data_IF_608618138865
#
_entry.id   IF_608618138865
#
_cell.length_a   1.000
_cell.length_b   1.000
_cell.length_c   1.000
_cell.angle_alpha   90.00
_cell.angle_beta   90.00
_cell.angle_gamma   90.00
#
_symmetry.space_group_name_H-M   'P 1'
#
loop_
_entity.id
_entity.type
_entity.pdbx_description
1 polymer ?
#
# COMPACT_ATOMS: atom_id res chain seq x y z
N UNK A 1 -12.25 16.74 -17.44
CA UNK A 1 -12.12 17.04 -15.85
C UNK A 1 -12.39 16.13 -14.97
N UNK A 2 -11.54 15.40 -14.04
CA UNK A 2 -11.65 14.26 -13.22
C UNK A 2 -12.56 14.84 -12.29
N UNK A 3 -13.61 13.85 -11.86
CA UNK A 3 -14.76 14.18 -10.31
C UNK A 3 -13.63 15.10 -9.77
N UNK A 4 -14.46 15.96 -8.66
CA UNK A 4 -13.97 16.65 -7.38
C UNK A 4 -13.90 15.75 -6.47
N UNK A 5 -13.36 15.15 -5.37
CA UNK A 5 -13.03 14.54 -3.88
C UNK A 5 -14.57 14.30 -3.80
N UNK A 6 -15.42 15.46 -3.60
CA UNK A 6 -17.16 15.05 -2.60
C UNK A 6 -17.57 14.14 -3.65
N UNK A 7 -17.57 13.98 -4.79
CA UNK A 7 -18.61 13.22 -6.21
C UNK A 7 -17.77 11.70 -6.10
N UNK A 8 -16.56 11.91 -6.01
CA UNK A 8 -15.78 10.46 -5.58
C UNK A 8 -16.24 10.06 -4.22
N UNK A 9 -15.87 10.47 -3.31
CA UNK A 9 -16.77 10.23 -2.11
C UNK A 9 -17.53 9.54 -1.99
N UNK A 10 -18.20 10.17 -2.73
CA UNK A 10 -20.24 9.80 -2.92
C UNK A 10 -20.87 8.51 -3.57
N UNK A 11 -19.61 8.20 -4.25
CA UNK A 11 -19.87 7.18 -5.29
C UNK A 11 -19.66 5.77 -4.55
N UNK A 12 -18.45 5.85 -3.46
CA UNK A 12 -18.17 4.81 -2.40
C UNK A 12 -18.63 4.78 -0.78
N UNK A 13 -19.65 3.51 -0.88
CA UNK A 13 -20.72 3.40 -0.08
C UNK A 13 -20.08 2.32 0.72
N UNK A 14 -19.58 1.11 -0.07
CA UNK A 14 -18.89 0.33 1.07
C UNK A 14 -18.23 -0.34 0.33
N UNK A 15 -16.71 -0.50 1.35
CA UNK A 15 -15.29 -1.01 0.83
C UNK A 15 -15.08 -2.06 1.72
N UNK A 16 -14.11 -3.03 1.02
CA UNK A 16 -13.37 -4.59 1.78
C UNK A 16 -11.73 -4.05 1.55
N UNK A 17 -11.17 -3.97 2.76
CA UNK A 17 -9.75 -4.23 2.69
C UNK A 17 -9.40 -5.69 2.79
N UNK A 18 -8.19 -5.76 1.36
CA UNK A 18 -7.83 -6.63 1.30
C UNK A 18 -6.15 -6.76 1.92
N UNK A 19 -6.91 -7.15 3.56
CA UNK A 19 -6.01 -7.38 4.41
C UNK A 19 -4.81 -8.43 4.53
N UNK A 20 -3.76 -8.94 5.39
CA UNK A 20 -2.84 -9.90 5.27
C UNK A 20 -2.83 -10.55 4.29
N UNK A 21 -2.26 -9.87 2.95
CA UNK A 21 -2.07 -10.38 1.61
C UNK A 21 -0.56 -9.63 1.37
N UNK A 22 -0.91 -8.12 0.46
CA UNK A 22 0.28 -7.74 -0.13
C UNK A 22 1.33 -6.73 0.69
N UNK A 23 0.48 -6.50 1.99
CA UNK A 23 1.58 -5.75 3.02
C UNK A 23 2.38 -6.95 4.48
N UNK A 24 2.26 -8.32 3.82
CA UNK A 24 2.70 -8.83 5.07
C UNK A 24 3.60 -9.00 4.97
N UNK A 25 4.75 -8.68 6.17
CA UNK A 25 5.76 -8.92 6.55
C UNK A 25 6.64 -9.78 7.36
N UNK A 26 7.48 -10.79 7.38
CA UNK A 26 8.31 -10.86 8.36
C UNK A 26 9.36 -10.57 8.52
N UNK A 27 9.89 -10.69 9.60
CA UNK A 27 11.01 -10.40 10.13
C UNK A 27 11.52 -11.10 11.65
N UNK A 28 12.93 -11.34 10.60
CA UNK A 28 14.15 -11.83 12.02
C UNK A 28 14.08 -10.76 13.16
N UNK A 29 14.84 -11.47 14.21
CA UNK A 29 15.05 -11.15 15.73
C UNK A 29 15.81 -9.79 15.25
N UNK A 30 16.52 -9.81 14.03
CA UNK A 30 17.66 -8.82 14.04
C UNK A 30 17.25 -7.84 13.10
N UNK A 31 16.01 -7.84 12.81
CA UNK A 31 15.18 -6.89 11.99
C UNK A 31 14.87 -6.99 10.72
N UNK A 32 16.05 -8.01 9.99
CA UNK A 32 15.98 -8.10 8.52
C UNK A 32 14.62 -8.63 8.08
N UNK A 33 14.43 -8.67 7.18
CA UNK A 33 13.23 -9.71 6.36
C UNK A 33 13.11 -11.04 6.24
N UNK A 34 12.38 -12.28 6.71
CA UNK A 34 12.40 -12.90 6.84
C UNK A 34 11.34 -13.42 5.63
N UNK A 35 12.29 -14.17 4.82
CA UNK A 35 11.35 -14.90 3.34
C UNK A 35 11.46 -16.55 3.99
N UNK A 36 10.45 -17.26 3.59
CA UNK A 36 10.10 -18.57 3.72
C UNK A 36 10.38 -19.19 2.23
N UNK A 37 10.73 -20.06 2.23
CA UNK A 37 10.93 -20.97 1.05
C UNK A 37 9.81 -21.37 0.61
N UNK A 38 9.87 -21.02 -0.73
CA UNK A 38 8.53 -21.24 -1.62
C UNK A 38 7.21 -20.39 -1.06
N UNK A 39 7.06 -19.56 -0.51
CA UNK A 39 5.87 -18.85 -0.29
C UNK A 39 6.18 -17.19 -0.58
N UNK A 40 5.83 -16.76 -1.57
CA UNK A 40 6.31 -15.40 -1.94
C UNK A 40 5.52 -14.87 -0.63
N UNK A 41 6.51 -13.70 -0.11
CA UNK A 41 6.34 -12.65 1.08
C UNK A 41 5.09 -12.16 1.45
N UNK A 42 4.39 -11.62 0.17
CA UNK A 42 2.95 -11.36 0.35
C UNK A 42 1.89 -12.15 0.62
N UNK A 43 2.27 -13.56 1.01
CA UNK A 43 1.71 -14.68 1.18
C UNK A 43 1.88 -15.61 3.05
N UNK A 44 2.97 -14.86 3.21
CA UNK A 44 3.57 -15.07 4.55
C UNK A 44 2.46 -14.94 5.76
N UNK A 45 1.44 -14.24 5.58
CA UNK A 45 0.32 -14.31 6.36
C UNK A 45 -0.55 -15.13 6.40
N UNK A 46 -0.32 -16.23 5.18
CA UNK A 46 -1.84 -17.27 4.88
C UNK A 46 -2.37 -16.69 3.71
N UNK A 47 -2.96 -15.75 3.61
CA UNK A 47 -4.01 -15.27 2.49
C UNK A 47 -3.28 -15.92 1.36
N UNK A 48 -4.47 -16.12 0.54
CA UNK A 48 -3.91 -16.40 -1.67
C UNK A 48 -3.79 -15.10 -2.05
N UNK A 49 -3.13 -15.14 -3.01
CA UNK A 49 -2.80 -14.11 -4.09
C UNK A 49 -4.33 -13.05 -4.69
N UNK A 50 -4.14 -12.22 -5.03
CA UNK A 50 -4.98 -11.36 -5.69
C UNK A 50 -5.21 -11.77 -6.81
N UNK A 51 -6.53 -12.11 -7.12
CA UNK A 51 -7.09 -13.04 -8.73
C UNK A 51 -8.21 -12.03 -8.78
N UNK A 52 -8.13 -12.15 -10.28
CA UNK A 52 -9.74 -11.63 -10.96
C UNK A 52 -11.04 -12.01 -10.48
N UNK A 53 -10.87 -13.72 -9.65
CA UNK A 53 -12.37 -13.90 -9.35
C UNK A 53 -12.72 -13.34 -8.05
N UNK A 54 -11.78 -13.36 -7.33
CA UNK A 54 -11.54 -12.33 -5.74
C UNK A 54 -12.36 -11.16 -5.71
N UNK A 55 -11.74 -10.45 -6.97
CA UNK A 55 -12.35 -8.97 -7.53
C UNK A 55 -13.66 -9.05 -8.17
N UNK A 56 -14.03 -9.99 -8.85
CA UNK A 56 -15.45 -10.16 -8.86
C UNK A 56 -16.41 -10.47 -7.89
N UNK A 57 -15.80 -12.01 -7.19
CA UNK A 57 -16.67 -11.63 -6.18
C UNK A 57 -17.46 -10.28 -5.04
N UNK A 58 -16.38 -9.71 -4.75
CA UNK A 58 -15.80 -8.33 -3.83
C UNK A 58 -17.10 -7.89 -4.70
N UNK A 59 -16.83 -7.20 -5.81
CA UNK A 59 -18.00 -6.61 -6.67
C UNK A 59 -19.12 -6.95 -6.62
N UNK A 60 -19.42 -8.33 -7.20
CA UNK A 60 -20.97 -9.15 -6.64
C UNK A 60 -21.57 -9.12 -5.34
N UNK A 61 -20.44 -8.95 -4.56
CA UNK A 61 -20.79 -8.96 -2.86
C UNK A 61 -21.74 -7.29 -2.48
N UNK A 62 -21.54 -6.78 -3.89
CA UNK A 62 -21.97 -5.54 -3.43
C UNK A 62 -21.03 -4.21 -3.09
N UNK A 63 -19.76 -4.63 -3.17
CA UNK A 63 -18.65 -3.40 -2.66
C UNK A 63 -18.34 -2.62 -3.68
N UNK A 64 -18.20 -1.36 -3.34
CA UNK A 64 -17.58 0.01 -4.61
C UNK A 64 -16.42 0.08 -4.28
N UNK A 65 -15.54 -0.49 -3.43
CA UNK A 65 -14.20 0.10 -3.03
C UNK A 65 -13.76 -1.31 -2.85
N UNK A 66 -12.33 -1.62 -3.14
CA UNK A 66 -11.00 -1.84 -2.20
C UNK A 66 -9.73 -1.00 -1.75
N UNK A 67 -9.27 -1.28 -0.63
CA UNK A 67 -7.82 -0.91 0.27
C UNK A 67 -6.98 -2.23 0.01
N UNK A 68 -6.49 -1.87 -0.52
CA UNK A 68 -5.08 -2.73 -0.95
C UNK A 68 -3.94 -2.60 0.14
N UNK A 69 -3.44 -2.63 1.49
CA UNK A 69 -2.54 -2.62 1.86
C UNK A 69 -1.53 -3.09 1.45
N UNK A 70 -0.26 -2.30 1.43
CA UNK A 70 1.14 -2.48 0.85
C UNK A 70 2.70 -2.56 1.20
N UNK A 71 2.94 -3.35 1.10
CA UNK A 71 4.62 -3.24 1.99
C UNK A 71 5.53 -2.93 0.59
N UNK A 72 6.42 -2.05 1.22
CA UNK A 72 7.19 -1.80 -0.35
C UNK A 72 8.49 -1.66 0.73
N UNK A 73 9.11 -1.87 2.06
CA UNK A 73 10.82 -1.22 2.18
C UNK A 73 11.20 -2.84 1.75
N UNK A 74 10.69 -4.03 2.29
CA UNK A 74 11.08 -5.56 2.04
C UNK A 74 11.53 -6.00 0.25
N UNK A 75 11.05 -4.82 -0.84
CA UNK A 75 10.56 -5.11 -1.91
C UNK A 75 11.08 -4.04 -2.37
N UNK A 76 12.24 -3.21 -1.79
CA UNK A 76 13.44 -2.21 -2.30
C UNK A 76 14.68 -2.47 -2.02
N UNK A 77 15.80 -2.37 -2.53
CA UNK A 77 16.95 -1.99 -2.57
C UNK A 77 16.89 -1.00 -0.85
N UNK A 78 17.68 -1.77 0.11
CA UNK A 78 17.96 -1.02 1.01
C UNK A 78 18.74 0.94 1.55
N UNK A 79 19.58 0.94 0.21
CA UNK A 79 20.61 1.66 0.16
C UNK A 79 19.92 2.91 -1.14
N UNK A 80 19.67 2.43 -2.54
CA UNK A 80 18.64 3.37 -3.12
C UNK A 80 17.45 3.73 -3.08
N UNK A 81 16.75 2.76 -1.77
CA UNK A 81 15.12 2.89 -1.69
C UNK A 81 14.66 2.28 -3.11
N UNK A 82 15.06 2.11 -4.43
CA UNK A 82 14.86 1.59 -5.33
C UNK A 82 13.96 0.60 -5.29
N UNK A 83 12.51 0.51 -5.70
CA UNK A 83 11.49 -0.65 -5.77
C UNK A 83 11.93 -1.45 -6.84
N UNK A 84 11.83 -2.70 -6.38
CA UNK A 84 11.93 -3.95 -7.13
C UNK A 84 10.40 -3.55 -8.64
N UNK A 85 11.09 -4.06 -9.73
CA UNK A 85 10.27 -3.88 -11.20
C UNK A 85 9.13 -4.91 -10.99
N UNK A 86 9.37 -6.19 -10.68
CA UNK A 86 8.46 -6.98 -10.73
C UNK A 86 7.06 -6.91 -9.40
N UNK A 87 7.82 -6.30 -7.91
CA UNK A 87 7.30 -5.71 -7.35
C UNK A 87 5.99 -4.98 -7.86
N UNK A 88 6.13 -3.84 -8.18
CA UNK A 88 5.80 -2.50 -8.56
C UNK A 88 4.61 -3.48 -10.09
N UNK A 89 5.05 -4.17 -10.64
CA UNK A 89 4.04 -4.76 -12.35
C UNK A 89 3.04 -5.50 -11.21
N UNK A 90 3.42 -6.42 -10.17
CA UNK A 90 2.41 -7.14 -9.31
C UNK A 90 1.35 -6.34 -8.57
N UNK A 91 1.74 -5.13 -7.80
CA UNK A 91 1.28 -4.14 -7.75
C UNK A 91 0.20 -3.74 -8.90
N UNK A 92 0.52 -3.50 -9.84
CA UNK A 92 -0.14 -2.27 -10.70
C UNK A 92 -0.99 -3.29 -11.54
N UNK A 93 -0.78 -4.71 -11.41
CA UNK A 93 -1.69 -5.95 -12.07
C UNK A 93 -2.51 -5.46 -11.08
N UNK A 94 -2.72 -5.62 -9.68
CA UNK A 94 -3.61 -6.01 -8.85
C UNK A 94 -4.54 -4.46 -9.23
N UNK A 95 -4.02 -3.25 -9.25
CA UNK A 95 -4.96 -2.39 -9.00
C UNK A 95 -6.18 -2.46 -10.42
N UNK A 96 -5.07 -2.80 -11.26
CA UNK A 96 -5.69 -3.02 -12.64
C UNK A 96 -6.93 -4.14 -12.88
N UNK A 97 -6.75 -5.32 -12.14
CA UNK A 97 -7.66 -6.30 -12.04
C UNK A 97 -8.96 -5.45 -10.82
N UNK A 98 -8.92 -5.09 -9.73
CA UNK A 98 -9.64 -4.39 -8.77
C UNK A 98 -10.29 -3.50 -10.46
N UNK A 99 -9.91 -2.28 -10.82
CA UNK A 99 -10.26 -1.09 -11.55
C UNK A 99 -11.29 -1.95 -12.85
N UNK A 100 -10.92 -2.66 -13.55
CA UNK A 100 -11.60 -3.94 -14.53
C UNK A 100 -12.95 -4.56 -13.73
N UNK A 101 -12.93 -4.91 -12.53
CA UNK A 101 -14.11 -5.33 -12.15
C UNK A 101 -14.95 -3.95 -11.44
N UNK A 102 -14.76 -2.72 -12.06
CA UNK A 102 -15.76 -1.84 -11.33
C UNK A 102 -15.58 -1.56 -10.00
N UNK A 103 -14.38 -1.38 -9.50
CA UNK A 103 -13.94 -1.03 -8.05
C UNK A 103 -13.04 0.40 -8.18
N UNK A 104 -13.32 0.73 -7.00
CA UNK A 104 -12.55 2.10 -6.68
C UNK A 104 -11.03 1.34 -6.04
N UNK A 105 -10.07 1.80 -5.79
CA UNK A 105 -8.85 1.54 -5.13
C UNK A 105 -8.06 2.48 -4.40
N UNK A 106 -8.16 2.27 -3.49
CA UNK A 106 -7.23 2.82 -2.53
C UNK A 106 -5.76 2.02 -1.72
N UNK A 107 -4.44 2.65 -2.26
CA UNK A 107 -3.31 1.89 -2.00
C UNK A 107 -2.71 3.00 -0.91
N UNK A 108 -1.63 2.49 -0.01
CA UNK A 108 -0.72 3.00 0.91
C UNK A 108 0.58 2.31 1.17
N UNK A 109 0.93 3.01 1.74
CA UNK A 109 1.99 2.63 2.48
C UNK A 109 1.34 1.68 3.73
N UNK A 110 1.56 0.50 4.00
CA UNK A 110 1.12 0.28 5.02
C UNK A 110 2.24 -0.36 6.62
N UNK A 111 1.88 -0.87 7.56
CA UNK A 111 2.86 -1.18 8.44
C UNK A 111 4.49 -1.49 7.93
N UNK A 112 4.24 -2.25 6.66
CA UNK A 112 5.77 -2.01 6.39
C UNK A 112 6.96 -2.41 7.07
N UNK A 113 6.47 -3.18 8.18
CA UNK A 113 8.20 -3.46 9.26
C UNK A 113 8.38 -2.14 9.89
N UNK A 114 7.36 -1.72 10.37
CA UNK A 114 7.48 -0.28 10.94
C UNK A 114 8.30 1.02 10.93
N UNK A 115 8.56 1.06 9.65
CA UNK A 115 10.04 1.69 9.60
C UNK A 115 9.45 3.21 9.70
N UNK A 116 8.12 3.53 9.19
CA UNK A 116 7.44 4.79 9.56
C UNK A 116 6.63 4.87 10.52
N UNK A 117 6.20 4.16 10.92
CA UNK A 117 4.52 4.08 11.67
C UNK A 117 6.02 4.10 13.12
N UNK A 118 6.78 3.34 12.92
CA UNK A 118 7.29 3.78 14.77
C UNK A 118 8.77 4.74 14.82
N UNK A 119 8.85 5.83 13.41
CA UNK A 119 9.70 6.55 13.79
C UNK A 119 9.07 7.81 13.25
N UNK A 120 8.29 8.00 13.92
CA UNK A 120 7.47 9.60 13.49
C UNK A 120 8.26 10.67 14.99
N UNK A 121 9.09 11.20 14.84
CA UNK A 121 9.83 11.85 15.59
C UNK A 121 10.55 13.16 14.98
N UNK A 122 11.70 14.13 15.60
CA UNK A 122 12.06 14.64 15.15
C UNK A 122 13.55 14.58 14.64
N UNK A 123 13.72 13.48 15.45
CA UNK A 123 15.40 12.54 15.18
C UNK A 123 15.14 11.77 13.90
N UNK A 124 14.21 11.32 13.49
CA UNK A 124 13.90 10.44 12.23
C UNK A 124 13.63 11.37 11.20
N UNK A 125 12.96 12.33 11.21
CA UNK A 125 12.01 13.21 10.15
C UNK A 125 12.68 12.83 9.19
N UNK A 126 13.95 13.77 9.09
CA UNK A 126 14.94 13.61 7.40
C UNK A 126 14.72 12.27 6.90
N UNK A 127 15.24 11.49 7.72
CA UNK A 127 15.23 10.08 7.06
C UNK A 127 14.12 9.07 6.62
N UNK A 128 12.81 9.76 7.32
CA UNK A 128 11.33 8.83 7.45
C UNK A 128 11.18 9.54 6.09
N UNK A 129 11.09 10.75 5.90
CA UNK A 129 10.63 11.61 4.73
C UNK A 129 11.60 11.52 3.26
N UNK A 130 12.52 11.12 3.47
CA UNK A 130 12.76 10.85 2.87
C UNK A 130 12.86 9.65 1.84
N UNK A 131 12.69 8.56 2.42
CA UNK A 131 12.43 7.25 2.18
C UNK A 131 10.65 7.03 1.54
N UNK A 132 10.15 7.93 2.18
CA UNK A 132 8.68 8.22 2.32
C UNK A 132 8.55 9.17 0.88
N UNK A 133 9.43 10.05 0.38
CA UNK A 133 9.40 10.58 -0.88
C UNK A 133 9.93 10.13 -2.06
N UNK A 134 11.06 8.95 -1.73
CA UNK A 134 11.33 7.97 -2.52
C UNK A 134 10.51 7.15 -3.35
N UNK A 135 9.62 6.75 -2.31
CA UNK A 135 8.90 5.63 -2.36
C UNK A 135 8.28 6.00 -3.52
N UNK A 136 7.23 7.77 -2.88
CA UNK A 136 6.09 7.72 -3.74
C UNK A 136 6.71 8.58 -4.81
N UNK A 137 7.41 8.93 -4.89
CA UNK A 137 7.81 9.35 -6.23
C UNK A 137 7.79 8.32 -7.42
N UNK A 138 8.53 6.93 -6.58
CA UNK A 138 8.24 6.06 -8.09
C UNK A 138 6.79 5.01 -8.07
N UNK A 139 6.02 4.67 -6.87
CA UNK A 139 4.52 4.89 -6.96
C UNK A 139 4.19 5.54 -7.85
N UNK A 140 3.43 6.54 -7.80
CA UNK A 140 3.24 7.70 -8.47
C UNK A 140 3.33 7.97 -9.81
N UNK A 141 4.72 7.70 -10.35
CA UNK A 141 5.01 7.91 -11.51
C UNK A 141 4.35 6.33 -12.25
N UNK A 142 4.68 5.43 -11.48
CA UNK A 142 4.45 4.25 -11.99
C UNK A 142 2.87 3.50 -12.66
N UNK A 143 1.99 4.71 -11.72
CA UNK A 143 0.46 4.17 -11.05
C UNK A 143 -0.44 5.36 -11.98
N UNK A 144 0.46 6.31 -12.94
CA UNK A 144 -0.08 7.68 -13.29
C UNK A 144 -1.66 7.67 -14.39
N UNK A 145 -1.11 6.33 -15.03
CA UNK A 145 -1.90 6.23 -16.02
C UNK A 145 -3.54 5.67 -15.77
N UNK A 146 -3.46 5.01 -14.64
CA UNK A 146 -4.84 4.89 -13.69
C UNK A 146 -5.54 6.29 -13.77
N UNK A 147 -7.01 6.26 -13.72
CA UNK A 147 -8.07 7.59 -13.55
C UNK A 147 -8.42 7.77 -12.28
N UNK A 148 -9.08 8.46 -11.62
CA UNK A 148 -9.76 8.79 -10.30
C UNK A 148 -10.07 7.69 -9.30
N UNK A 149 -10.53 6.49 -9.90
CA UNK A 149 -10.57 5.40 -9.36
C UNK A 149 -9.44 5.09 -8.30
N UNK A 150 -8.26 5.29 -8.69
CA UNK A 150 -6.69 4.84 -7.74
C UNK A 150 -7.23 5.99 -6.80
N UNK A 151 -6.79 6.02 -5.70
CA UNK A 151 -6.58 6.55 -4.74
C UNK A 151 -5.05 6.26 -4.11
N UNK A 152 -4.41 7.39 -3.27
CA UNK A 152 -2.89 7.21 -2.54
C UNK A 152 -3.61 7.95 -1.36
N UNK A 153 -3.10 6.76 -0.35
CA UNK A 153 -3.05 7.38 1.35
C UNK A 153 -1.34 7.28 1.66
N UNK A 154 -1.02 8.43 1.90
CA UNK A 154 0.46 8.41 2.45
C UNK A 154 0.99 7.53 3.56
N UNK A 155 0.37 6.82 4.49
CA UNK A 155 0.75 6.57 5.47
C UNK A 155 -0.27 5.49 6.39
N UNK A 156 -0.26 4.31 6.95
CA UNK A 156 -1.40 3.39 7.42
C UNK A 156 -1.08 4.14 8.78
N UNK A 157 -0.90 4.18 9.90
CA UNK A 157 -1.06 4.51 11.42
C UNK A 157 0.17 4.40 11.76
N UNK A 158 0.60 6.30 11.54
CA UNK A 158 1.73 6.41 11.94
C UNK A 158 1.52 6.89 13.89
N UNK A 159 2.32 6.30 14.17
CA UNK A 159 2.56 6.58 15.73
C UNK A 159 2.93 7.95 16.04
N UNK A 160 1.72 8.27 16.80
CA UNK A 160 1.67 10.41 17.03
C UNK A 160 1.29 10.16 18.38
N UNK A 161 2.40 10.57 19.61
CA UNK A 161 1.75 10.83 20.80
C UNK A 161 1.28 12.31 21.25
N UNK A 162 1.75 13.11 20.71
CA UNK A 162 1.29 14.74 20.34
C UNK A 162 1.45 15.71 19.16
N UNK A 163 0.61 16.90 19.41
CA UNK A 163 1.01 17.41 18.67
C UNK A 163 1.99 17.82 17.65
N UNK A 164 3.15 18.09 18.26
CA UNK A 164 4.57 18.63 17.81
C UNK A 164 4.81 17.52 17.02
N UNK A 165 5.00 15.98 16.84
CA UNK A 165 5.17 15.08 16.44
C UNK A 165 4.31 14.86 15.28
N UNK A 166 2.90 15.25 15.19
CA UNK A 166 1.91 15.48 14.04
C UNK A 166 2.88 15.96 12.70
N UNK A 167 3.49 17.13 13.04
CA UNK A 167 3.87 18.27 12.24
C UNK A 167 5.08 17.53 11.75
N UNK A 168 5.45 16.42 11.80
CA UNK A 168 7.03 15.48 11.37
C UNK A 168 6.55 14.73 10.00
N UNK A 169 5.05 14.09 9.71
CA UNK A 169 4.53 14.14 8.48
C UNK A 169 3.85 14.99 7.17
#
# INVERSE_FOLDING_TARGET
MGSTATVLASKIKLGWNMGNSMEAVLKNSDGSYLKLDGIPPENSWGNASISNELMQRIKQSGFDAVRLPLSWDQYADPVSAKIDAAWMSKVKNAVQLAINNGLYVLINIHWDGGWLENNVNVQSQAAVNDKQRAYWSQIATALREFDERLMFASANEPHVENASEMSVL
#
